data_IF_151647398037
#
_entry.id   IF_151647398037
#
_cell.length_a   1.000
_cell.length_b   1.000
_cell.length_c   1.000
_cell.angle_alpha   90.00
_cell.angle_beta   90.00
_cell.angle_gamma   90.00
#
_symmetry.space_group_name_H-M   'P 1'
#
loop_
_entity.id
_entity.type
_entity.pdbx_description
1 polymer ?
#
# COMPACT_ATOMS: atom_id res chain seq x y z
N UNK A 1 27.52 -32.06 -23.57
CA UNK A 1 27.45 -31.00 -24.04
C UNK A 1 25.77 -30.24 -24.07
N UNK A 2 25.38 -30.15 -22.95
CA UNK A 2 24.28 -29.83 -22.29
C UNK A 2 23.14 -28.05 -23.01
N UNK A 3 22.43 -28.30 -24.21
CA UNK A 3 21.61 -27.22 -24.41
C UNK A 3 20.76 -26.48 -23.53
N UNK A 4 21.39 -25.64 -23.19
CA UNK A 4 20.36 -24.61 -21.90
C UNK A 4 19.20 -23.95 -23.31
N UNK A 5 18.17 -24.12 -23.69
CA UNK A 5 17.03 -23.62 -24.07
C UNK A 5 17.13 -22.28 -23.29
N UNK A 6 17.04 -21.01 -24.22
CA UNK A 6 17.32 -19.73 -23.06
C UNK A 6 15.90 -19.71 -23.52
N UNK A 7 14.44 -19.77 -22.15
CA UNK A 7 13.74 -18.95 -22.40
C UNK A 7 13.11 -17.98 -23.21
N UNK A 8 11.85 -18.10 -24.27
CA UNK A 8 11.98 -16.93 -24.99
C UNK A 8 11.33 -15.67 -24.02
N UNK A 9 12.14 -14.48 -24.21
CA UNK A 9 12.17 -13.45 -23.22
C UNK A 9 11.12 -13.01 -24.39
N UNK A 10 9.86 -12.53 -23.95
CA UNK A 10 9.14 -11.67 -24.95
C UNK A 10 9.75 -10.27 -24.58
N UNK A 11 9.75 -9.53 -25.92
CA UNK A 11 10.36 -8.37 -26.46
C UNK A 11 9.30 -7.14 -25.05
N UNK A 12 9.76 -5.95 -24.50
CA UNK A 12 9.38 -5.30 -23.98
C UNK A 12 8.34 -4.54 -24.87
N UNK A 13 6.81 -4.23 -24.33
CA UNK A 13 6.24 -3.71 -25.21
C UNK A 13 6.71 -2.40 -25.52
N UNK A 14 6.25 -1.75 -27.21
CA UNK A 14 6.56 -0.27 -27.27
C UNK A 14 5.67 0.63 -26.47
N UNK A 15 6.12 2.05 -26.12
CA UNK A 15 4.88 2.85 -26.38
C UNK A 15 3.58 3.11 -27.10
N UNK A 16 2.36 2.46 -26.51
CA UNK A 16 1.48 2.76 -27.32
C UNK A 16 0.73 1.54 -27.49
N UNK A 17 1.00 0.36 -26.98
CA UNK A 17 1.05 -1.29 -27.52
C UNK A 17 0.20 -1.43 -26.18
N UNK A 18 -1.39 -1.30 -26.64
CA UNK A 18 -2.32 -2.17 -25.60
C UNK A 18 -2.27 -3.12 -25.62
N UNK A 19 -1.91 -3.95 -24.35
CA UNK A 19 -2.17 -5.39 -24.14
C UNK A 19 -3.44 -5.54 -23.00
N UNK A 20 -4.39 -6.07 -23.99
CA UNK A 20 -6.06 -6.04 -23.17
C UNK A 20 -5.29 -7.35 -22.05
N UNK A 21 -4.59 -8.03 -21.95
CA UNK A 21 -4.42 -9.27 -20.81
C UNK A 21 -3.67 -8.67 -19.25
N UNK A 22 -2.96 -7.79 -19.84
CA UNK A 22 -1.12 -7.45 -18.47
C UNK A 22 -2.38 -7.32 -17.52
N UNK A 23 -3.45 -6.47 -16.72
CA UNK A 23 -3.95 -6.26 -15.88
C UNK A 23 -4.15 -7.45 -15.19
N UNK A 24 -4.15 -8.72 -15.56
CA UNK A 24 -4.72 -9.50 -14.64
C UNK A 24 -3.23 -10.07 -14.34
N UNK A 25 -2.32 -9.76 -14.74
CA UNK A 25 -1.03 -10.33 -14.07
C UNK A 25 -0.45 -8.97 -13.54
N UNK A 26 -1.20 -7.57 -13.16
CA UNK A 26 -0.81 -6.79 -12.32
C UNK A 26 -0.44 -7.03 -10.41
N UNK A 27 0.93 -7.07 -10.82
CA UNK A 27 1.63 -7.70 -9.19
C UNK A 27 0.87 -7.20 -8.13
N UNK A 28 0.72 -7.37 -6.83
CA UNK A 28 0.42 -6.84 -5.98
C UNK A 28 1.00 -5.17 -5.50
N UNK A 29 2.13 -5.14 -5.93
CA UNK A 29 2.98 -4.01 -5.91
C UNK A 29 2.41 -3.18 -6.67
N UNK A 30 1.24 -3.04 -7.53
CA UNK A 30 0.98 -1.93 -8.35
C UNK A 30 -0.58 -1.42 -7.83
N UNK A 31 -1.35 -2.75 -7.60
CA UNK A 31 -2.30 -2.40 -6.35
C UNK A 31 -1.89 -1.55 -5.39
N UNK A 32 -0.88 -2.01 -4.51
CA UNK A 32 -0.51 -0.89 -3.40
C UNK A 32 -0.24 0.02 -3.55
N UNK A 33 -0.03 0.63 -4.81
CA UNK A 33 0.72 1.83 -5.14
C UNK A 33 -0.87 2.73 -5.24
N UNK A 34 -2.05 2.35 -6.08
CA UNK A 34 -2.81 2.79 -6.18
C UNK A 34 -3.56 3.35 -4.92
N UNK A 35 -3.75 2.14 -3.84
CA UNK A 35 -4.08 2.54 -2.39
C UNK A 35 -3.75 3.38 -1.76
N UNK A 36 -1.94 3.55 -1.60
CA UNK A 36 -1.43 4.24 -1.59
C UNK A 36 -1.81 6.09 -2.08
N UNK A 37 -2.09 5.69 -3.22
CA UNK A 37 -2.75 7.27 -3.85
C UNK A 37 -4.12 7.29 -3.33
N UNK A 38 -4.57 7.04 -3.16
CA UNK A 38 -6.14 7.04 -2.77
C UNK A 38 -6.15 7.50 -0.99
N UNK A 39 -5.17 6.80 -0.55
CA UNK A 39 -5.59 6.78 0.66
C UNK A 39 -5.14 8.32 1.66
N UNK A 40 -4.23 8.83 0.51
CA UNK A 40 -3.52 10.55 1.08
C UNK A 40 -4.74 11.06 0.29
N UNK A 41 -5.97 10.89 -0.50
CA UNK A 41 -6.73 11.86 -0.90
C UNK A 41 -7.77 11.70 0.21
N UNK A 42 -7.81 10.11 0.60
CA UNK A 42 -9.08 10.78 1.79
C UNK A 42 -8.33 11.16 3.04
N UNK A 43 -7.23 10.50 3.04
CA UNK A 43 -6.85 11.87 4.89
C UNK A 43 -7.16 13.18 4.47
N UNK A 44 -6.74 13.52 3.29
CA UNK A 44 -7.20 15.55 3.34
C UNK A 44 -8.36 15.51 3.51
N UNK A 45 -9.15 15.21 2.67
CA UNK A 45 -10.67 14.91 2.61
C UNK A 45 -11.24 14.77 4.09
N UNK A 46 -10.84 13.66 4.91
CA UNK A 46 -11.43 13.24 6.50
C UNK A 46 -10.77 14.36 7.64
N UNK A 47 -9.64 14.56 7.33
CA UNK A 47 -8.90 15.46 7.92
C UNK A 47 -9.55 17.02 7.71
N UNK A 48 -10.11 17.30 6.50
CA UNK A 48 -11.26 18.61 6.38
C UNK A 48 -12.80 18.65 6.94
N UNK A 49 -12.71 17.34 7.21
CA UNK A 49 -14.02 16.60 7.73
C UNK A 49 -13.89 16.91 9.81
N UNK A 50 -12.80 16.21 9.90
CA UNK A 50 -12.06 16.32 11.56
C UNK A 50 -12.37 17.42 11.97
N UNK A 51 -12.05 18.69 11.22
CA UNK A 51 -11.90 20.02 11.69
C UNK A 51 -13.02 20.23 11.70
N UNK A 52 -14.11 20.22 10.63
CA UNK A 52 -15.43 20.88 10.65
C UNK A 52 -16.17 20.17 11.72
N UNK A 53 -16.40 18.97 12.13
CA UNK A 53 -17.44 18.01 12.51
C UNK A 53 -16.08 17.11 13.07
N UNK A 54 -15.75 18.16 14.54
CA UNK A 54 -14.35 17.18 15.60
C UNK A 54 -15.53 16.14 16.45
N UNK A 55 -16.96 16.36 17.29
CA UNK A 55 -17.44 15.56 17.46
C UNK A 55 -18.04 14.74 17.03
N UNK A 56 -17.98 14.12 15.69
CA UNK A 56 -18.02 12.90 15.26
C UNK A 56 -17.07 11.69 15.39
N UNK A 57 -17.31 10.46 16.25
CA UNK A 57 -16.81 9.71 16.31
C UNK A 57 -16.66 8.90 15.20
N UNK A 58 -16.74 8.55 14.25
CA UNK A 58 -17.19 8.26 13.33
C UNK A 58 -15.88 8.33 12.38
N UNK A 59 -15.92 9.54 11.89
CA UNK A 59 -14.78 10.46 11.05
C UNK A 59 -13.62 10.48 11.69
N UNK A 60 -13.29 10.54 13.57
CA UNK A 60 -12.13 10.21 14.09
C UNK A 60 -11.77 8.55 13.63
N UNK A 61 -12.41 7.49 13.97
CA UNK A 61 -12.12 6.36 13.35
C UNK A 61 -11.81 6.22 11.80
N UNK A 62 -12.17 6.75 10.86
CA UNK A 62 -11.88 6.63 9.44
C UNK A 62 -10.62 7.36 9.44
N UNK A 63 -10.39 8.52 9.59
CA UNK A 63 -9.03 9.22 9.78
C UNK A 63 -7.92 8.63 10.59
N UNK A 64 -8.26 7.87 11.34
CA UNK A 64 -7.34 6.92 12.03
C UNK A 64 -7.10 5.62 11.24
N UNK A 65 -7.97 5.25 11.07
CA UNK A 65 -8.06 4.28 9.66
C UNK A 65 -7.29 4.47 8.77
N UNK A 66 -7.48 5.15 8.05
CA UNK A 66 -7.02 5.89 6.50
C UNK A 66 -5.57 6.14 6.95
N UNK A 67 -5.32 7.14 7.92
CA UNK A 67 -4.13 7.51 8.62
C UNK A 67 -2.57 6.08 8.70
N UNK A 68 -3.16 5.16 9.56
CA UNK A 68 -2.45 4.08 9.80
C UNK A 68 -2.12 3.31 8.75
N UNK A 69 -3.30 2.80 7.87
CA UNK A 69 -2.95 2.50 6.60
C UNK A 69 -2.29 2.65 5.39
N UNK A 70 -2.15 4.02 5.18
CA UNK A 70 -1.18 4.80 4.78
C UNK A 70 -0.23 5.01 5.02
N UNK A 71 0.18 5.15 6.22
CA UNK A 71 1.56 5.21 6.84
C UNK A 71 2.32 3.56 6.39
N UNK A 72 1.31 2.30 6.72
CA UNK A 72 1.75 0.81 6.68
C UNK A 72 2.31 1.02 5.20
N UNK A 73 1.67 1.37 3.94
CA UNK A 73 1.85 1.30 2.74
C UNK A 73 2.67 1.94 2.04
N UNK A 74 3.41 3.25 2.65
CA UNK A 74 4.35 4.25 2.58
C UNK A 74 5.98 3.77 3.05
N UNK A 75 5.69 3.74 4.40
CA UNK A 75 6.99 2.90 5.19
C UNK A 75 7.65 1.84 4.53
N UNK A 76 6.29 0.85 3.94
CA UNK A 76 7.10 -0.20 3.24
C UNK A 76 7.94 0.08 1.79
N UNK A 77 7.86 1.15 1.24
CA UNK A 77 8.62 1.75 -0.01
C UNK A 77 9.92 2.21 0.29
N UNK A 78 10.12 3.00 1.02
CA UNK A 78 10.86 3.33 2.10
C UNK A 78 11.73 2.56 2.57
N UNK A 79 11.16 1.32 3.28
CA UNK A 79 12.12 0.44 3.60
C UNK A 79 12.90 -0.37 2.96
N UNK A 80 12.06 -0.53 1.40
CA UNK A 80 12.03 -1.29 0.31
C UNK A 80 13.11 -0.18 -0.61
N UNK A 81 13.32 0.80 -0.80
CA UNK A 81 14.68 1.67 -1.56
C UNK A 81 15.73 1.89 -0.87
N UNK A 82 15.49 1.63 0.56
CA UNK A 82 17.06 2.08 1.03
C UNK A 82 17.46 0.81 1.60
N UNK A 83 16.45 -0.29 0.60
CA UNK A 83 17.36 -2.17 1.04
C UNK A 83 17.71 -2.51 2.00
N UNK A 84 16.51 -1.91 3.13
CA UNK A 84 16.79 -2.40 4.22
C UNK A 84 16.09 -3.19 4.82
N UNK A 85 15.37 -4.10 3.97
CA UNK A 85 14.61 -4.87 4.01
C UNK A 85 15.14 -6.11 2.39
N UNK A 86 15.36 -7.12 2.15
CA UNK A 86 15.46 -7.66 0.96
C UNK A 86 13.68 -8.27 0.35
N UNK A 87 13.68 -7.59 -0.96
CA UNK A 87 12.57 -8.01 -2.02
C UNK A 87 12.45 -9.61 -1.49
N UNK A 88 12.69 -10.51 -0.84
CA UNK A 88 12.13 -11.64 -0.84
C UNK A 88 10.89 -11.63 0.25
N UNK A 89 11.37 -10.86 1.15
CA UNK A 89 10.45 -10.76 2.53
C UNK A 89 9.33 -9.60 2.39
N UNK A 90 9.19 -8.82 1.02
CA UNK A 90 8.47 -7.86 0.67
C UNK A 90 6.68 -8.58 1.69
N UNK A 91 6.39 -9.49 1.09
CA UNK A 91 4.84 -10.17 1.41
C UNK A 91 5.08 -10.45 3.01
N UNK A 92 5.94 -10.82 3.61
CA UNK A 92 5.96 -10.67 5.39
C UNK A 92 6.32 -9.26 5.60
N UNK A 93 6.76 -8.17 5.11
CA UNK A 93 6.94 -6.68 5.59
C UNK A 93 5.47 -6.38 5.18
N UNK A 94 4.80 -6.68 4.56
CA UNK A 94 3.07 -6.19 4.32
C UNK A 94 2.10 -6.16 5.21
N UNK A 95 2.40 -7.74 5.64
CA UNK A 95 1.85 -8.88 6.80
C UNK A 95 2.03 -7.82 8.03
N UNK A 96 3.65 -7.86 8.85
CA UNK A 96 3.95 -6.88 9.24
C UNK A 96 3.63 -5.63 9.91
N UNK A 97 3.70 -4.71 8.74
CA UNK A 97 3.61 -3.50 8.77
C UNK A 97 1.50 -3.32 9.09
N UNK A 98 0.89 -3.98 8.29
CA UNK A 98 -0.62 -4.24 8.32
C UNK A 98 -0.76 -4.33 9.71
N UNK A 99 -0.04 -5.39 10.58
CA UNK A 99 -0.77 -5.87 11.79
C UNK A 99 -0.19 -4.67 12.78
N UNK A 100 0.64 -4.04 12.40
CA UNK A 100 1.01 -3.15 13.33
C UNK A 100 0.64 -1.72 13.65
N UNK A 101 0.13 -1.50 12.37
CA UNK A 101 -0.83 -0.09 11.64
C UNK A 101 -2.58 -0.81 12.36
N UNK A 102 -3.10 -1.89 12.60
CA UNK A 102 -3.84 -2.33 13.10
C UNK A 102 -3.70 -2.02 14.71
N UNK A 103 -2.69 -2.78 15.53
CA UNK A 103 -2.48 -3.07 16.69
C UNK A 103 -2.30 -1.17 17.11
N UNK A 104 -2.06 -0.45 16.02
CA UNK A 104 -1.76 1.02 16.53
C UNK A 104 -3.27 2.05 16.48
N UNK A 105 -4.21 1.24 15.40
CA UNK A 105 -5.51 1.86 15.59
C UNK A 105 -5.97 1.45 16.86
N UNK A 106 -6.16 0.03 17.33
CA UNK A 106 -6.83 -0.29 18.13
C UNK A 106 -6.39 0.60 19.77
N UNK A 107 -5.21 0.62 19.63
CA UNK A 107 -5.07 0.95 21.14
C UNK A 107 -4.81 2.58 20.97
N UNK A 108 -4.82 3.29 19.91
CA UNK A 108 -5.52 4.54 20.35
C UNK A 108 -6.65 4.68 20.28
N UNK A 109 -7.58 4.09 19.70
CA UNK A 109 -8.89 4.16 19.95
C UNK A 109 -9.29 3.90 21.09
N UNK A 110 -8.47 2.54 21.99
CA UNK A 110 -9.27 2.30 23.01
C UNK A 110 -9.03 3.22 24.48
N UNK A 111 -7.84 4.57 23.50
CA UNK A 111 -7.11 4.97 24.43
C UNK A 111 -8.41 6.49 24.74
N UNK A 112 -9.08 6.70 23.72
CA UNK A 112 -9.75 7.87 23.20
C UNK A 112 -11.19 7.56 24.12
N UNK A 113 -11.67 6.14 23.49
CA UNK A 113 -13.26 5.68 23.99
C UNK A 113 -12.86 4.40 24.48
#
# INVERSE_FOLDING_TARGET
>A
MEHREALPTRAPLKQGEFDPGRWRNTKAGMWSWLWQRFSAIAIVVLLALHLSLTYRPLIQFLLLLMVTFHAALGLRVILLDFSLVNVKYQKALIAVLMAAGIAALFLIWNQIY
#
